data_IF_920455112877
#
_entry.id   IF_920455112877
#
_cell.length_a   1.000
_cell.length_b   1.000
_cell.length_c   1.000
_cell.angle_alpha   90.00
_cell.angle_beta   90.00
_cell.angle_gamma   90.00
#
_symmetry.space_group_name_H-M   'P 1'
#
loop_
_entity.id
_entity.type
_entity.pdbx_description
1 polymer ?
#
# COMPACT_ATOMS: atom_id res chain seq x y z
N UNK A 1 -22.75 21.26 -53.84
CA UNK A 1 -23.71 20.89 -52.95
C UNK A 1 -22.86 19.59 -52.05
N UNK A 2 -21.95 18.89 -52.94
CA UNK A 2 -21.24 17.91 -52.32
C UNK A 2 -19.60 18.25 -51.52
N UNK A 3 -19.19 19.38 -51.67
CA UNK A 3 -17.82 20.07 -51.66
C UNK A 3 -18.10 20.27 -50.38
N UNK A 4 -19.52 21.08 -50.13
CA UNK A 4 -19.46 21.14 -47.97
C UNK A 4 -19.67 20.10 -47.14
N UNK A 5 -20.32 19.07 -47.60
CA UNK A 5 -19.93 17.60 -46.71
C UNK A 5 -18.79 16.58 -46.46
N UNK A 6 -17.93 16.86 -47.77
CA UNK A 6 -16.56 16.18 -47.66
C UNK A 6 -15.87 17.27 -47.11
N UNK A 7 -15.57 18.43 -46.36
CA UNK A 7 -14.71 19.06 -46.04
C UNK A 7 -15.54 18.68 -44.42
N UNK A 8 -16.50 18.72 -43.99
CA UNK A 8 -16.98 18.76 -42.38
C UNK A 8 -16.52 17.40 -42.26
N UNK A 9 -16.88 16.16 -43.10
CA UNK A 9 -16.12 15.00 -42.74
C UNK A 9 -14.65 14.78 -42.57
N UNK A 10 -13.84 15.63 -42.66
CA UNK A 10 -12.33 15.25 -42.81
C UNK A 10 -12.19 16.45 -41.41
N UNK A 11 -12.97 17.29 -41.18
CA UNK A 11 -12.81 18.18 -39.71
C UNK A 11 -12.81 17.44 -38.55
N UNK A 12 -13.83 16.54 -38.82
CA UNK A 12 -14.89 15.59 -37.60
C UNK A 12 -13.31 14.54 -37.17
N UNK A 13 -12.61 13.67 -38.34
CA UNK A 13 -12.05 12.69 -38.42
C UNK A 13 -10.66 13.29 -37.72
N UNK A 14 -10.79 14.60 -37.82
CA UNK A 14 -9.18 15.51 -37.52
C UNK A 14 -9.72 15.55 -35.77
N UNK A 15 -10.49 16.31 -35.31
CA UNK A 15 -10.58 16.68 -33.77
C UNK A 15 -10.61 14.78 -33.06
N UNK A 16 -10.90 14.16 -33.75
CA UNK A 16 -11.33 12.55 -33.35
C UNK A 16 -9.66 12.18 -33.29
N UNK A 17 -8.92 11.96 -34.41
CA UNK A 17 -7.93 11.89 -34.17
C UNK A 17 -6.87 12.37 -33.01
N UNK A 18 -7.05 14.03 -32.94
CA UNK A 18 -6.95 14.93 -31.59
C UNK A 18 -7.21 14.38 -30.24
N UNK A 19 -8.22 13.93 -30.25
CA UNK A 19 -8.77 13.29 -28.68
C UNK A 19 -8.32 11.74 -28.60
N UNK A 20 -8.63 11.16 -29.11
CA UNK A 20 -8.03 10.33 -29.12
C UNK A 20 -6.46 9.67 -28.94
N UNK A 21 -5.50 10.16 -29.52
CA UNK A 21 -4.02 10.41 -29.11
C UNK A 21 -3.82 11.53 -27.73
N UNK A 22 -4.71 12.18 -27.70
CA UNK A 22 -5.02 12.53 -25.72
C UNK A 22 -5.05 11.71 -25.30
N UNK A 23 -5.90 10.99 -25.02
CA UNK A 23 -6.55 9.88 -24.22
C UNK A 23 -5.35 8.94 -24.35
N UNK A 24 -4.67 8.70 -24.77
CA UNK A 24 -3.78 7.12 -25.33
C UNK A 24 -2.53 7.91 -24.63
N UNK A 25 -1.98 9.10 -24.98
CA UNK A 25 -1.06 10.07 -24.37
C UNK A 25 -1.16 10.05 -22.70
N UNK A 26 -2.18 10.12 -22.29
CA UNK A 26 -3.04 10.39 -21.11
C UNK A 26 -2.79 9.18 -20.45
N UNK A 27 -3.44 8.13 -20.89
CA UNK A 27 -3.64 7.02 -20.41
C UNK A 27 -2.57 6.15 -19.98
N UNK A 28 -1.50 6.04 -21.28
CA UNK A 28 0.04 5.65 -20.94
C UNK A 28 0.86 6.17 -19.86
N UNK A 29 0.89 7.35 -19.09
CA UNK A 29 1.31 8.58 -18.59
C UNK A 29 0.56 7.63 -17.21
N UNK A 30 -0.77 7.92 -17.27
CA UNK A 30 -1.17 7.35 -15.65
C UNK A 30 -0.70 5.66 -15.37
N UNK A 31 -0.77 5.29 -16.48
CA UNK A 31 -0.30 3.53 -16.01
C UNK A 31 0.95 3.97 -15.70
N UNK A 32 2.06 4.55 -15.96
CA UNK A 32 3.44 4.74 -15.69
C UNK A 32 3.24 5.04 -14.36
N UNK A 33 2.48 6.46 -13.73
CA UNK A 33 2.88 7.39 -12.41
C UNK A 33 2.26 6.03 -11.13
N UNK A 34 1.44 4.94 -11.74
CA UNK A 34 0.66 4.66 -10.75
C UNK A 34 1.72 3.15 -10.14
N UNK A 35 2.69 2.86 -11.20
CA UNK A 35 3.44 2.09 -10.78
C UNK A 35 4.77 2.35 -9.67
N UNK A 36 5.08 3.50 -9.88
CA UNK A 36 5.99 4.51 -9.12
C UNK A 36 5.21 4.81 -7.56
N UNK A 37 4.01 4.93 -7.54
CA UNK A 37 3.73 5.31 -6.16
C UNK A 37 3.35 4.13 -5.43
N UNK A 38 3.18 2.72 -5.85
CA UNK A 38 3.54 1.08 -5.31
C UNK A 38 4.62 1.20 -4.52
N UNK A 39 5.78 1.21 -5.65
CA UNK A 39 7.18 0.43 -4.89
C UNK A 39 7.50 1.97 -3.89
N UNK A 40 7.04 2.95 -4.12
CA UNK A 40 7.31 4.13 -2.94
C UNK A 40 6.34 3.84 -1.85
N UNK A 41 5.06 3.38 -1.64
CA UNK A 41 4.54 3.07 -0.46
C UNK A 41 4.67 1.43 0.12
N UNK A 42 5.33 0.84 -0.59
CA UNK A 42 5.83 -0.53 0.01
C UNK A 42 7.15 -0.36 0.48
N UNK A 43 7.66 0.37 0.21
CA UNK A 43 8.90 0.97 0.99
C UNK A 43 8.53 1.31 2.42
N UNK A 44 7.77 2.48 2.10
CA UNK A 44 7.42 2.81 3.19
C UNK A 44 6.80 2.41 4.90
N UNK A 45 6.07 0.99 3.86
CA UNK A 45 5.32 0.32 5.01
C UNK A 45 6.22 -0.86 5.52
N UNK A 46 7.44 -0.87 4.85
CA UNK A 46 8.74 -1.97 5.45
C UNK A 46 9.27 -1.20 6.63
N UNK A 47 9.57 0.11 6.54
CA UNK A 47 10.43 0.83 7.19
C UNK A 47 9.79 1.18 8.68
N UNK A 48 8.25 1.10 8.42
CA UNK A 48 7.35 1.32 9.69
C UNK A 48 7.00 0.12 10.50
N UNK A 49 7.31 -0.92 9.95
CA UNK A 49 6.95 -2.10 10.26
C UNK A 49 8.19 -2.50 11.84
N UNK A 50 9.28 -2.13 10.90
CA UNK A 50 10.56 -2.71 11.33
C UNK A 50 10.16 -1.59 12.75
N UNK A 51 10.09 -0.18 12.37
CA UNK A 51 10.19 0.74 13.42
C UNK A 51 9.43 0.43 14.65
N UNK A 52 8.00 0.00 14.24
CA UNK A 52 7.76 -0.55 15.24
C UNK A 52 7.28 -2.28 16.37
N UNK A 53 7.94 -2.98 15.78
CA UNK A 53 8.46 -3.88 16.13
C UNK A 53 9.69 -3.73 17.11
N UNK A 54 10.53 -2.77 17.26
CA UNK A 54 11.30 -2.46 17.90
C UNK A 54 11.26 -1.36 19.39
N UNK A 55 9.95 -0.79 19.27
CA UNK A 55 9.14 0.16 20.27
C UNK A 55 8.20 -0.38 21.22
N UNK A 56 7.68 -1.48 20.66
CA UNK A 56 6.84 -2.58 21.22
C UNK A 56 7.64 -3.16 22.54
N UNK A 57 7.21 -3.12 23.73
CA UNK A 57 7.68 -3.93 24.64
C UNK A 57 6.43 -4.70 25.43
N UNK A 58 6.68 -5.83 25.52
CA UNK A 58 5.55 -6.97 26.06
C UNK A 58 5.94 -7.28 27.72
N UNK A 59 4.96 -7.85 28.08
CA UNK A 59 4.92 -8.13 29.83
C UNK A 59 4.78 -9.22 29.89
N UNK A 60 5.89 -9.89 30.68
CA UNK A 60 6.08 -11.12 30.98
C UNK A 60 4.82 -11.46 31.77
N UNK A 61 3.91 -12.57 31.39
CA UNK A 61 2.73 -12.84 32.02
C UNK A 61 3.19 -14.22 33.65
N UNK A 62 5.05 -14.30 33.79
CA UNK A 62 4.73 -15.24 35.00
C UNK A 62 5.66 -14.59 35.64
N UNK A 63 6.48 -13.63 35.06
CA UNK A 63 7.44 -12.46 36.08
C UNK A 63 7.24 -10.97 35.88
N UNK A 64 6.56 -10.59 35.10
CA UNK A 64 5.89 -9.18 34.93
C UNK A 64 6.99 -8.37 34.04
N UNK A 65 8.36 -8.88 34.02
CA UNK A 65 9.50 -8.26 33.23
C UNK A 65 8.99 -7.81 31.62
N UNK A 66 8.98 -6.70 31.73
CA UNK A 66 9.08 -5.51 30.37
C UNK A 66 10.07 -5.83 29.58
N UNK A 67 9.87 -6.56 28.24
CA UNK A 67 11.23 -6.65 27.10
C UNK A 67 10.37 -6.44 25.65
N UNK A 68 11.68 -6.74 24.72
CA UNK A 68 10.97 -5.74 23.35
C UNK A 68 10.14 -7.50 22.72
N UNK A 69 8.91 -7.48 22.30
CA UNK A 69 8.67 -8.16 21.61
C UNK A 69 9.16 -8.92 20.08
N UNK A 70 10.45 -8.79 19.99
CA UNK A 70 11.38 -9.36 19.00
C UNK A 70 12.19 -10.27 19.73
N UNK A 71 12.51 -10.57 20.87
CA UNK A 71 12.58 -11.69 21.89
C UNK A 71 11.60 -13.29 21.74
N UNK A 72 12.37 -14.16 21.59
CA UNK A 72 10.95 -15.17 21.46
C UNK A 72 10.97 -15.91 23.14
N UNK A 73 11.87 -15.85 24.19
CA UNK A 73 11.89 -15.84 25.32
C UNK A 73 12.42 -14.70 26.30
N UNK A 74 12.03 -14.52 27.77
CA UNK A 74 11.83 -13.72 28.54
C UNK A 74 12.82 -13.82 28.83
N UNK A 75 13.33 -12.39 28.72
CA UNK A 75 15.39 -12.24 29.22
C UNK A 75 15.69 -13.11 30.91
N UNK A 76 14.36 -12.49 31.40
CA UNK A 76 14.57 -12.92 33.23
C UNK A 76 14.14 -14.37 33.32
N UNK A 77 12.57 -14.86 32.61
CA UNK A 77 12.47 -16.25 33.50
C UNK A 77 12.79 -17.50 32.25
N UNK A 78 13.14 -16.91 31.20
CA UNK A 78 13.27 -18.02 30.38
C UNK A 78 11.89 -19.03 29.53
N UNK A 79 10.99 -17.90 29.79
CA UNK A 79 9.46 -18.29 29.52
C UNK A 79 9.39 -18.14 27.82
N UNK A 80 9.00 -19.10 27.12
CA UNK A 80 8.80 -19.00 25.35
C UNK A 80 7.69 -18.34 25.56
N UNK A 81 7.66 -17.05 25.53
CA UNK A 81 5.98 -16.29 24.95
C UNK A 81 5.26 -16.30 23.55
N UNK A 82 6.04 -17.18 22.41
CA UNK A 82 5.42 -17.27 21.51
C UNK A 82 3.91 -17.11 20.90
N UNK A 83 3.30 -17.80 22.50
CA UNK A 83 1.80 -17.96 22.51
C UNK A 83 1.11 -16.71 23.28
N UNK A 84 0.73 -15.54 22.74
CA UNK A 84 0.27 -14.28 23.33
C UNK A 84 -1.22 -15.05 23.44
N UNK A 85 -1.84 -15.36 25.01
CA UNK A 85 -3.42 -16.19 24.60
C UNK A 85 -3.88 -14.66 24.60
N UNK A 86 -3.94 -14.41 23.70
CA UNK A 86 -5.14 -12.65 23.47
C UNK A 86 -6.58 -13.54 24.67
N UNK A 87 -6.27 -13.17 25.85
CA UNK A 87 -7.88 -12.58 27.03
C UNK A 87 -9.22 -12.52 25.93
N UNK A 88 -9.66 -14.13 26.07
CA UNK A 88 -11.04 -14.51 25.57
C UNK A 88 -12.04 -12.53 25.82
N UNK A 89 -12.27 -12.14 24.69
CA UNK A 89 -13.10 -11.17 24.87
C UNK A 89 -14.43 -11.48 25.29
N UNK A 90 -14.72 -10.86 26.31
CA UNK A 90 -16.42 -11.43 26.79
C UNK A 90 -17.06 -11.08 26.12
N UNK A 91 -18.14 -11.65 25.38
CA UNK A 91 -19.26 -11.50 24.56
C UNK A 91 -20.58 -11.55 25.56
N UNK A 92 -21.12 -10.43 25.44
CA UNK A 92 -22.23 -10.09 26.61
C UNK A 92 -23.11 -10.81 25.63
#
# INVERSE_FOLDING_TARGET
MTSSIAGEIILIFSVMFVIITLATLWFTFSASKMKHKKELQEKKMDILDKHFNEMIRIECPYCNTLYTANLNECPNCGANTKKILFPEIPTT
#
